data_IF_279431396312
#
_entry.id   IF_279431396312
#
_cell.length_a   1.000
_cell.length_b   1.000
_cell.length_c   1.000
_cell.angle_alpha   90.00
_cell.angle_beta   90.00
_cell.angle_gamma   90.00
#
_symmetry.space_group_name_H-M   'P 1'
#
loop_
_entity.id
_entity.type
_entity.pdbx_description
1 polymer ?
#
# COMPACT_ATOMS: atom_id res chain seq x y z
N UNK A 1 9.86 40.65 -28.50
CA UNK A 1 9.88 39.54 -28.76
C UNK A 1 10.85 38.61 -28.86
N UNK A 2 12.30 39.01 -27.35
CA UNK A 2 12.95 38.16 -26.86
C UNK A 2 12.33 37.02 -26.69
N UNK A 3 11.15 37.71 -25.65
CA UNK A 3 10.43 36.83 -24.95
C UNK A 3 9.86 35.38 -25.80
N UNK A 4 9.44 35.44 -26.89
CA UNK A 4 8.69 34.85 -27.95
C UNK A 4 9.38 33.62 -28.23
N UNK A 5 11.07 34.33 -28.81
CA UNK A 5 12.03 33.46 -29.54
C UNK A 5 12.55 32.49 -28.59
N UNK A 6 13.23 33.11 -27.33
CA UNK A 6 13.17 32.20 -25.92
C UNK A 6 12.27 31.55 -25.63
N UNK A 7 10.72 31.48 -25.27
CA UNK A 7 9.96 30.36 -25.52
C UNK A 7 9.73 29.43 -25.73
N UNK A 8 9.86 29.82 -27.38
CA UNK A 8 10.68 28.32 -28.14
C UNK A 8 11.72 27.66 -28.14
N UNK A 9 12.47 28.24 -27.39
CA UNK A 9 13.69 27.90 -27.60
C UNK A 9 13.60 26.48 -26.20
N UNK A 10 13.37 27.28 -25.68
CA UNK A 10 13.50 26.70 -24.21
C UNK A 10 12.23 25.42 -24.13
N UNK A 11 11.02 25.28 -24.75
CA UNK A 11 10.24 24.51 -25.28
C UNK A 11 11.15 23.43 -25.97
N UNK A 12 12.03 23.52 -27.02
CA UNK A 12 12.38 22.80 -27.35
C UNK A 12 13.58 21.94 -27.08
N UNK A 13 14.72 22.96 -26.12
CA UNK A 13 15.22 22.45 -24.90
C UNK A 13 14.68 21.15 -24.14
N UNK A 14 13.25 21.40 -23.41
CA UNK A 14 12.54 20.87 -22.75
C UNK A 14 12.26 19.41 -23.22
N UNK A 15 11.95 19.38 -24.65
CA UNK A 15 11.66 18.40 -25.01
C UNK A 15 12.17 17.33 -25.68
N UNK A 16 13.67 18.11 -26.05
CA UNK A 16 14.80 16.98 -25.83
C UNK A 16 15.72 16.65 -25.25
N UNK A 17 15.10 16.98 -23.51
CA UNK A 17 15.97 16.35 -22.22
C UNK A 17 15.36 14.75 -22.15
N UNK A 18 14.40 14.37 -22.45
CA UNK A 18 14.48 12.41 -22.52
C UNK A 18 15.64 12.16 -23.58
N UNK A 19 15.37 12.57 -24.66
CA UNK A 19 16.61 11.83 -25.09
C UNK A 19 17.97 12.12 -24.62
N UNK A 20 18.42 13.12 -24.51
CA UNK A 20 19.75 13.62 -23.71
C UNK A 20 19.60 12.38 -23.15
N UNK A 21 18.87 12.53 -21.96
CA UNK A 21 19.19 11.24 -20.82
C UNK A 21 19.05 10.12 -21.45
N UNK A 22 18.68 9.56 -21.96
CA UNK A 22 19.00 8.30 -23.32
C UNK A 22 20.19 8.18 -23.54
N UNK A 23 20.87 9.39 -24.21
CA UNK A 23 22.38 9.25 -24.85
C UNK A 23 23.40 9.46 -23.88
N UNK A 24 23.36 9.99 -22.45
CA UNK A 24 23.93 10.03 -21.61
C UNK A 24 23.67 8.49 -20.63
N UNK A 25 22.97 7.43 -20.51
CA UNK A 25 22.50 6.48 -19.89
C UNK A 25 23.65 5.47 -20.97
N UNK A 26 23.72 5.62 -22.50
CA UNK A 26 24.33 4.79 -23.37
C UNK A 26 25.75 5.01 -23.09
N UNK A 27 25.90 6.31 -22.98
CA UNK A 27 27.21 6.58 -23.20
C UNK A 27 27.84 5.88 -21.39
N UNK A 28 27.24 6.34 -20.54
CA UNK A 28 27.62 5.86 -18.83
C UNK A 28 27.94 4.23 -19.24
N UNK A 29 27.07 3.29 -19.66
CA UNK A 29 26.90 1.87 -19.73
C UNK A 29 28.17 1.58 -20.86
N UNK A 30 28.44 2.05 -21.82
CA UNK A 30 29.89 1.95 -22.69
C UNK A 30 30.93 2.06 -21.74
N UNK A 31 31.05 3.35 -20.99
CA UNK A 31 32.06 3.56 -19.80
C UNK A 31 32.61 2.98 -19.05
N UNK A 32 31.12 1.99 -18.06
CA UNK A 32 31.07 1.15 -17.54
C UNK A 32 31.91 -0.13 -18.28
N UNK A 33 31.51 -0.73 -18.93
CA UNK A 33 31.62 -1.92 -19.84
C UNK A 33 33.28 -1.81 -20.31
N UNK A 34 33.75 -0.64 -20.51
CA UNK A 34 35.46 -0.34 -21.04
C UNK A 34 36.23 -0.24 -19.81
N UNK A 35 35.54 0.25 -18.99
CA UNK A 35 36.23 0.56 -17.72
C UNK A 35 36.44 -1.34 -16.71
N UNK A 36 35.59 -2.02 -16.60
CA UNK A 36 35.81 -3.20 -16.29
C UNK A 36 36.75 -4.36 -17.17
N UNK A 37 36.20 -3.86 -18.32
CA UNK A 37 37.20 -4.49 -19.37
C UNK A 37 38.56 -4.50 -19.46
N UNK A 38 38.68 -3.04 -18.78
CA UNK A 38 40.00 -2.63 -18.53
C UNK A 38 41.41 -3.28 -17.46
N UNK A 39 40.06 -3.00 -16.48
CA UNK A 39 40.33 -3.45 -15.23
C UNK A 39 41.20 -5.28 -15.26
N UNK A 40 40.25 -5.92 -15.64
CA UNK A 40 40.22 -7.23 -15.99
C UNK A 40 41.88 -7.40 -16.62
N UNK A 41 41.71 -6.38 -17.99
CA UNK A 41 42.76 -6.82 -18.68
C UNK A 41 44.16 -6.42 -18.24
N UNK A 42 44.13 -5.14 -17.58
CA UNK A 42 45.41 -4.86 -16.14
C UNK A 42 45.83 -6.23 -15.57
N UNK A 43 45.16 -6.76 -14.95
CA UNK A 43 45.38 -8.17 -14.23
C UNK A 43 45.92 -9.49 -15.07
N UNK A 44 45.19 -9.52 -15.80
CA UNK A 44 45.89 -10.41 -16.79
C UNK A 44 46.52 -10.38 -18.42
N UNK A 45 46.75 -9.08 -18.12
CA UNK A 45 47.80 -8.91 -19.06
C UNK A 45 47.39 -9.32 -20.74
N UNK A 46 46.33 -9.46 -20.94
CA UNK A 46 45.76 -10.57 -22.47
C UNK A 46 44.30 -9.67 -22.52
N UNK A 47 44.59 -10.28 -24.12
CA UNK A 47 43.22 -9.50 -24.15
C UNK A 47 42.49 -10.48 -24.39
N UNK A 48 42.99 -11.67 -25.09
CA UNK A 48 42.21 -12.79 -25.04
C UNK A 48 41.70 -13.72 -23.61
N UNK A 49 42.72 -13.83 -22.88
CA UNK A 49 41.96 -14.07 -21.59
C UNK A 49 41.13 -13.60 -20.69
N UNK A 50 40.87 -11.97 -20.77
CA UNK A 50 40.35 -10.79 -20.26
C UNK A 50 38.41 -11.15 -21.22
N UNK A 51 38.70 -10.89 -22.56
CA UNK A 51 37.42 -11.36 -23.13
C UNK A 51 36.68 -13.26 -22.96
N UNK A 52 37.69 -13.96 -22.45
CA UNK A 52 37.10 -15.38 -21.82
C UNK A 52 36.93 -14.93 -20.40
N UNK A 53 37.24 -14.41 -19.59
CA UNK A 53 36.71 -14.04 -18.08
C UNK A 53 35.07 -13.58 -18.46
N UNK A 54 35.43 -12.69 -19.25
CA UNK A 54 33.64 -11.73 -19.24
C UNK A 54 32.77 -12.77 -20.05
N UNK A 55 33.11 -13.42 -21.16
CA UNK A 55 32.23 -14.29 -21.61
C UNK A 55 31.79 -15.59 -20.55
N UNK A 56 32.69 -16.10 -19.59
CA UNK A 56 32.62 -16.95 -18.86
C UNK A 56 31.91 -16.44 -17.39
N UNK A 57 31.98 -15.15 -17.33
CA UNK A 57 31.01 -14.50 -16.39
C UNK A 57 29.81 -14.55 -16.93
N UNK A 58 29.46 -13.42 -18.16
CA UNK A 58 28.12 -13.67 -18.46
C UNK A 58 27.65 -15.05 -18.57
N UNK A 59 28.17 -15.94 -18.90
CA UNK A 59 27.42 -17.23 -18.97
C UNK A 59 27.17 -18.16 -17.43
N UNK A 60 27.74 -17.58 -16.82
CA UNK A 60 27.78 -17.93 -15.02
C UNK A 60 26.24 -17.33 -15.14
N UNK A 61 26.30 -16.30 -15.23
CA UNK A 61 25.22 -15.27 -14.67
C UNK A 61 24.03 -15.69 -15.15
N UNK A 62 24.00 -15.86 -16.52
CA UNK A 62 23.02 -16.62 -17.76
C UNK A 62 22.35 -17.78 -17.13
N UNK A 63 23.26 -18.65 -16.60
CA UNK A 63 22.84 -20.16 -16.43
C UNK A 63 22.28 -19.99 -15.18
N UNK A 64 22.77 -18.65 -13.82
CA UNK A 64 22.27 -18.56 -12.70
C UNK A 64 20.75 -18.08 -13.06
N UNK A 65 20.39 -17.42 -13.68
CA UNK A 65 19.23 -16.86 -14.52
C UNK A 65 18.36 -17.86 -14.54
N UNK A 66 18.95 -19.08 -15.36
CA UNK A 66 18.32 -19.46 -15.93
C UNK A 66 17.52 -20.75 -15.40
N UNK A 67 18.45 -21.30 -13.95
CA UNK A 67 18.38 -22.55 -13.34
C UNK A 67 17.33 -21.39 -12.24
N UNK A 68 17.29 -20.36 -11.70
CA UNK A 68 16.37 -20.12 -11.08
C UNK A 68 14.94 -19.56 -11.07
N UNK A 69 15.02 -19.63 -12.70
CA UNK A 69 13.42 -19.25 -13.27
C UNK A 69 13.06 -20.59 -13.70
N UNK A 70 14.26 -21.76 -13.75
CA UNK A 70 13.27 -22.90 -14.46
C UNK A 70 13.07 -23.61 -13.14
N UNK A 71 13.90 -23.77 -12.32
CA UNK A 71 13.76 -24.78 -10.92
C UNK A 71 13.57 -24.03 -9.82
N UNK A 72 13.58 -23.00 -9.82
CA UNK A 72 13.06 -21.89 -8.06
C UNK A 72 14.21 -21.56 -7.60
N UNK A 73 15.45 -22.59 -7.53
CA UNK A 73 16.44 -22.37 -6.72
C UNK A 73 17.74 -22.54 -8.00
N UNK A 74 18.97 -21.95 -7.52
CA UNK A 74 20.24 -21.94 -8.73
C UNK A 74 20.88 -22.81 -7.27
N UNK A 75 21.13 -23.79 -7.72
CA UNK A 75 22.12 -24.75 -6.80
C UNK A 75 23.75 -23.82 -6.84
N UNK A 76 24.20 -22.69 -7.57
CA UNK A 76 24.88 -22.01 -7.28
C UNK A 76 24.75 -21.34 -6.22
N UNK A 77 23.51 -20.47 -6.02
CA UNK A 77 23.41 -19.52 -5.00
C UNK A 77 23.32 -20.46 -3.61
N UNK A 78 22.32 -21.56 -3.68
CA UNK A 78 22.56 -22.37 -2.41
C UNK A 78 23.77 -22.50 -1.90
N UNK A 79 24.74 -22.98 -3.05
CA UNK A 79 26.36 -23.37 -2.55
C UNK A 79 26.96 -21.76 -1.39
N UNK A 80 26.85 -20.94 -2.39
CA UNK A 80 26.87 -19.50 -2.13
C UNK A 80 26.34 -19.15 -0.36
N UNK A 81 25.46 -19.12 -0.41
CA UNK A 81 24.25 -18.96 0.68
C UNK A 81 25.17 -19.77 1.84
N UNK A 82 25.36 -20.99 1.93
CA UNK A 82 25.79 -22.09 2.80
C UNK A 82 27.23 -21.72 3.37
N UNK A 83 27.90 -21.27 2.76
CA UNK A 83 29.76 -20.86 2.38
C UNK A 83 29.41 -19.49 3.13
N UNK A 84 28.20 -18.02 2.99
CA UNK A 84 28.17 -16.68 3.66
C UNK A 84 27.78 -17.04 5.10
N UNK A 85 26.82 -18.00 4.80
CA UNK A 85 26.27 -18.16 6.47
C UNK A 85 27.45 -18.69 7.60
N UNK A 86 28.45 -19.49 6.94
CA UNK A 86 29.54 -19.87 7.69
C UNK A 86 30.09 -18.56 8.45
N UNK A 87 30.03 -17.59 7.93
CA UNK A 87 30.89 -16.23 8.21
C UNK A 87 30.15 -15.22 9.15
N UNK A 88 29.89 -15.39 10.72
CA UNK A 88 29.43 -14.58 11.45
C UNK A 88 28.59 -12.99 11.16
N UNK A 89 29.77 -12.40 10.79
CA UNK A 89 29.55 -10.96 10.32
C UNK A 89 28.97 -10.98 9.05
N UNK A 90 29.19 -11.75 8.07
CA UNK A 90 28.90 -11.61 6.14
C UNK A 90 27.77 -12.23 6.23
N UNK A 91 27.20 -12.84 7.37
CA UNK A 91 25.94 -13.78 7.04
C UNK A 91 24.92 -12.83 7.64
N UNK A 92 24.94 -11.86 8.30
CA UNK A 92 23.34 -10.65 8.75
C UNK A 92 23.60 -10.08 7.81
N UNK A 93 24.79 -9.43 7.27
CA UNK A 93 24.46 -8.15 5.53
C UNK A 93 24.07 -9.28 4.94
N UNK A 94 24.60 -10.70 4.31
CA UNK A 94 24.24 -11.01 2.96
C UNK A 94 22.51 -11.67 3.18
N UNK A 95 22.08 -11.68 4.33
CA UNK A 95 21.11 -12.03 4.44
C UNK A 95 19.74 -10.75 4.38
N UNK A 96 20.17 -9.78 5.16
CA UNK A 96 19.40 -8.65 5.02
C UNK A 96 19.42 -8.20 3.20
N UNK A 97 20.64 -8.22 2.76
CA UNK A 97 20.57 -7.65 1.38
C UNK A 97 19.58 -8.64 0.52
N UNK A 98 20.15 -10.32 0.93
CA UNK A 98 19.14 -11.28 -0.08
C UNK A 98 17.80 -10.58 0.38
N UNK A 99 17.08 -10.55 1.53
CA UNK A 99 15.83 -10.47 1.84
C UNK A 99 15.11 -9.43 0.99
N UNK A 100 16.15 -8.08 0.89
CA UNK A 100 15.70 -7.31 0.15
C UNK A 100 15.54 -7.07 -1.69
N UNK A 101 16.68 -7.96 -2.00
CA UNK A 101 16.85 -8.68 -3.43
C UNK A 101 15.27 -9.40 -3.77
N UNK A 102 14.65 -10.77 -2.53
CA UNK A 102 14.16 -11.36 -3.18
C UNK A 102 12.62 -10.23 -3.28
N UNK A 103 12.22 -9.50 -2.71
CA UNK A 103 11.44 -8.30 -2.39
C UNK A 103 10.97 -7.99 -4.03
N UNK A 104 12.10 -7.37 -4.57
CA UNK A 104 12.16 -7.20 -6.21
C UNK A 104 12.15 -8.72 -6.64
N UNK A 105 12.67 -9.80 -6.68
CA UNK A 105 12.28 -10.51 -7.42
C UNK A 105 11.21 -11.69 -7.75
N UNK A 106 10.71 -11.58 -6.72
CA UNK A 106 9.26 -12.32 -6.59
C UNK A 106 8.15 -12.09 -7.75
N UNK A 107 8.60 -13.13 -8.43
CA UNK A 107 7.47 -13.36 -9.56
C UNK A 107 6.22 -14.88 -9.47
N UNK A 108 6.49 -15.65 -7.87
CA UNK A 108 5.51 -16.49 -8.15
C UNK A 108 3.64 -16.06 -8.16
N UNK A 109 3.22 -16.39 -8.96
CA UNK A 109 1.50 -16.93 -9.26
C UNK A 109 1.29 -17.28 -7.95
N UNK A 110 1.59 -17.73 -7.15
CA UNK A 110 0.93 -18.13 -5.75
C UNK A 110 0.77 -17.74 -4.33
N UNK A 111 1.72 -17.11 -3.87
CA UNK A 111 2.02 -16.33 -2.82
C UNK A 111 1.96 -14.60 -2.68
N UNK A 112 0.61 -14.21 -2.43
CA UNK A 112 0.35 -12.75 -1.87
C UNK A 112 1.14 -11.67 -2.23
N UNK A 113 -0.26 -10.99 -3.23
CA UNK A 113 0.39 -9.46 -2.92
C UNK A 113 1.82 -8.78 -1.78
N UNK A 114 2.21 -8.56 -2.66
CA UNK A 114 3.54 -7.73 -1.98
C UNK A 114 3.61 -6.62 -1.66
N UNK A 115 2.41 -5.94 -2.61
CA UNK A 115 2.23 -4.53 -2.39
C UNK A 115 0.90 -4.15 -1.91
N UNK A 116 1.20 -3.39 -0.83
CA UNK A 116 -0.68 -2.91 -0.20
C UNK A 116 -0.64 -1.82 -0.65
N UNK A 117 -1.79 -0.97 -0.21
CA UNK A 117 -2.11 0.41 0.54
C UNK A 117 -1.72 0.77 2.03
N UNK A 118 -1.52 1.85 2.22
CA UNK A 118 -1.51 2.06 4.01
C UNK A 118 -1.59 3.22 3.95
N UNK A 119 -2.20 3.82 5.17
CA UNK A 119 -2.75 5.38 5.28
C UNK A 119 -1.36 5.83 6.17
N UNK A 120 -0.49 6.54 5.27
CA UNK A 120 0.56 7.55 5.94
C UNK A 120 0.93 8.65 5.22
N UNK A 121 1.50 9.74 6.04
CA UNK A 121 1.74 9.74 7.60
C UNK A 121 0.47 9.91 8.32
N UNK A 122 -1.04 10.20 7.75
CA UNK A 122 -1.98 10.37 8.33
C UNK A 122 -3.41 9.81 7.87
N UNK A 123 -4.14 9.72 8.54
CA UNK A 123 -5.84 9.23 7.89
C UNK A 123 -5.72 9.78 6.37
N UNK A 124 -6.84 8.54 5.86
CA UNK A 124 -7.15 9.02 4.05
C UNK A 124 -6.05 9.82 3.26
N UNK A 125 -4.76 9.18 3.81
CA UNK A 125 -3.49 9.55 2.48
C UNK A 125 -2.98 8.44 2.74
N UNK A 126 -3.63 7.45 1.08
CA UNK A 126 -3.09 6.60 1.06
C UNK A 126 -1.42 6.34 0.12
N UNK A 127 -0.27 5.04 0.50
CA UNK A 127 0.86 5.17 -0.14
C UNK A 127 1.20 3.70 -0.65
N UNK A 128 1.46 3.07 -1.74
CA UNK A 128 2.39 1.72 -1.95
C UNK A 128 3.07 1.03 -0.75
N UNK A 129 2.94 0.41 -0.36
CA UNK A 129 3.81 -0.05 0.55
C UNK A 129 3.84 -1.31 0.29
N UNK A 130 5.70 -1.61 0.35
CA UNK A 130 6.36 -3.14 0.37
C UNK A 130 6.12 -4.09 0.99
N UNK A 131 5.35 -5.25 1.18
CA UNK A 131 5.64 -5.81 2.38
C UNK A 131 6.84 -6.89 2.63
N UNK A 132 7.15 -6.59 3.81
CA UNK A 132 8.62 -7.31 4.39
C UNK A 132 8.55 -8.10 5.14
N UNK A 133 7.42 -8.40 5.58
CA UNK A 133 7.03 -9.58 6.34
C UNK A 133 5.98 -9.37 7.38
N UNK A 134 5.53 -10.98 7.79
CA UNK A 134 4.16 -10.68 8.23
C UNK A 134 4.27 -11.27 9.57
N UNK A 135 3.22 -11.19 10.45
CA UNK A 135 3.70 -12.17 12.28
C UNK A 135 2.35 -12.11 12.42
N UNK A 136 1.20 -13.25 12.63
CA UNK A 136 -0.07 -12.89 12.65
C UNK A 136 -0.61 -11.60 12.00
N UNK A 137 -1.39 -11.04 12.84
CA UNK A 137 -2.37 -10.06 12.53
C UNK A 137 -1.32 -8.46 12.32
N UNK A 138 0.04 -8.66 12.46
CA UNK A 138 0.79 -7.22 12.36
C UNK A 138 1.84 -7.83 10.90
N UNK A 139 1.87 -6.78 10.07
CA UNK A 139 2.62 -6.46 9.15
C UNK A 139 3.82 -5.41 9.12
N UNK A 140 5.22 -6.09 8.52
CA UNK A 140 6.20 -4.94 8.21
C UNK A 140 6.33 -4.35 6.95
N UNK A 141 6.02 -3.09 6.82
CA UNK A 141 5.65 -2.73 5.65
C UNK A 141 6.93 -1.61 5.04
N UNK A 142 7.35 -1.57 3.90
CA UNK A 142 8.77 -0.65 3.32
C UNK A 142 7.56 0.50 2.76
N UNK A 143 7.36 2.22 2.87
CA UNK A 143 7.20 3.17 2.41
C UNK A 143 7.83 3.77 1.45
N UNK A 144 8.36 3.56 0.39
CA UNK A 144 9.28 3.71 -0.45
C UNK A 144 8.77 5.79 -0.67
N UNK A 145 10.01 6.57 -0.86
CA UNK A 145 9.76 7.78 -1.09
C UNK A 145 10.08 7.93 -2.70
N UNK A 146 9.14 8.71 -3.54
CA UNK A 146 9.60 9.39 -5.18
C UNK A 146 10.24 10.66 -4.34
N UNK A 147 11.29 10.61 -5.95
CA UNK A 147 10.80 9.08 -7.13
C UNK A 147 12.22 8.26 -6.63
N UNK A 148 13.11 8.06 -5.23
CA UNK A 148 13.69 6.99 -5.52
C UNK A 148 13.35 5.72 -4.81
N UNK A 149 12.97 5.11 -4.93
CA UNK A 149 12.13 3.31 -4.46
C UNK A 149 13.02 2.57 -3.34
N UNK A 150 14.33 3.08 -3.57
CA UNK A 150 14.72 2.38 -2.48
C UNK A 150 15.32 3.00 -1.14
N UNK A 151 14.41 4.26 -1.02
CA UNK A 151 14.53 5.26 -0.34
C UNK A 151 13.56 5.03 0.75
N UNK A 152 13.40 5.37 1.77
CA UNK A 152 11.69 5.23 2.59
C UNK A 152 11.51 5.13 4.04
N UNK A 153 10.47 4.68 4.78
CA UNK A 153 10.39 4.76 5.85
C UNK A 153 9.69 2.66 6.08
N UNK A 154 10.54 2.65 7.35
CA UNK A 154 9.78 0.96 7.98
C UNK A 154 8.75 1.29 8.81
N UNK A 155 7.43 0.75 8.42
CA UNK A 155 6.37 1.11 9.42
C UNK A 155 6.15 -0.63 10.17
N UNK A 156 5.05 -0.82 11.69
CA UNK A 156 5.16 -1.22 11.39
C UNK A 156 3.14 -1.45 11.47
N UNK A 157 2.69 -2.25 10.81
CA UNK A 157 0.92 -1.87 11.04
C UNK A 157 -0.15 -2.81 11.30
N UNK A 158 -1.11 -3.01 11.90
CA UNK A 158 -1.96 -4.42 12.00
C UNK A 158 -2.68 -4.03 10.81
N UNK A 159 -2.75 -5.34 10.11
CA UNK A 159 -3.67 -6.29 8.72
C UNK A 159 -5.01 -5.15 8.23
N UNK A 160 -5.80 -4.74 9.96
CA UNK A 160 -6.62 -4.15 9.35
C UNK A 160 -6.89 -2.58 8.94
N UNK A 161 -5.31 -2.33 8.75
CA UNK A 161 -5.26 -0.95 8.81
C UNK A 161 -4.22 -0.51 7.57
N UNK A 162 -4.58 -2.07 6.29
CA UNK A 162 -3.50 -1.77 4.93
C UNK A 162 -4.61 -2.09 3.92
N UNK A 163 -4.73 -2.01 3.04
CA UNK A 163 -5.74 -2.38 2.32
C UNK A 163 -5.05 -2.91 1.05
N UNK A 164 -5.51 -4.01 0.56
CA UNK A 164 -4.95 -4.87 -0.51
C UNK A 164 -4.92 -4.74 -1.88
N UNK A 165 -4.05 -4.31 -2.72
CA UNK A 165 -4.48 -4.54 -4.37
C UNK A 165 -3.51 -4.90 -5.11
N UNK A 166 -3.73 -4.98 -6.37
CA UNK A 166 -3.11 -5.98 -7.46
C UNK A 166 -2.30 -5.45 -7.70
N UNK A 167 -1.85 -4.36 -7.45
CA UNK A 167 -0.42 -3.67 -7.93
C UNK A 167 0.94 -4.92 -7.85
N UNK A 168 1.44 -4.71 -8.75
CA UNK A 168 2.65 -5.73 -8.99
C UNK A 168 3.67 -4.71 -8.33
N UNK A 169 5.02 -5.12 -7.95
CA UNK A 169 5.79 -4.79 -7.42
C UNK A 169 6.35 -3.27 -8.82
N UNK A 170 6.46 -4.03 -9.56
CA UNK A 170 6.58 -3.12 -10.68
C UNK A 170 5.92 -1.58 -11.16
N UNK A 171 4.86 -2.11 -11.04
CA UNK A 171 3.94 -0.99 -11.43
C UNK A 171 3.70 -0.14 -10.28
N UNK A 172 3.48 -0.68 -8.74
CA UNK A 172 4.11 0.72 -7.81
C UNK A 172 5.46 1.02 -7.65
N UNK A 173 6.50 0.50 -7.66
CA UNK A 173 7.59 1.11 -8.34
C UNK A 173 7.70 2.03 -9.71
N UNK A 174 7.27 1.79 -10.67
CA UNK A 174 6.96 2.75 -11.59
C UNK A 174 5.95 4.35 -11.38
N UNK A 175 4.97 3.91 -10.43
CA UNK A 175 4.19 5.15 -9.87
C UNK A 175 5.28 6.18 -9.22
N UNK A 176 5.79 5.19 -8.14
CA UNK A 176 6.57 6.04 -7.51
C UNK A 176 7.67 6.62 -7.99
N UNK A 177 8.54 6.70 -9.11
CA UNK A 177 9.42 6.76 -10.11
C UNK A 177 9.27 7.90 -10.64
N UNK A 178 7.76 7.97 -11.16
CA UNK A 178 7.14 8.89 -12.17
C UNK A 178 6.56 9.97 -11.00
N UNK A 179 6.54 9.96 -9.67
CA UNK A 179 6.15 11.00 -9.09
C UNK A 179 4.61 10.91 -9.07
N UNK A 180 4.11 9.50 -9.37
CA UNK A 180 2.66 9.73 -9.67
C UNK A 180 2.27 10.35 -10.73
N UNK A 181 3.05 10.94 -11.94
CA UNK A 181 2.34 10.87 -13.18
C UNK A 181 2.41 10.20 -13.76
N UNK A 182 2.65 8.73 -13.67
CA UNK A 182 1.93 7.53 -14.38
C UNK A 182 1.01 6.99 -13.08
N UNK A 183 -0.28 7.47 -12.86
CA UNK A 183 -1.17 6.67 -11.80
C UNK A 183 -1.87 5.36 -12.36
N UNK A 184 -1.11 4.24 -12.62
CA UNK A 184 -1.26 2.94 -12.98
C UNK A 184 -2.79 2.28 -12.12
N UNK A 185 -3.66 1.60 -12.55
CA UNK A 185 -4.92 0.97 -11.95
C UNK A 185 -5.87 1.79 -11.24
N UNK A 186 -5.69 3.20 -11.61
CA UNK A 186 -6.31 4.47 -11.12
C UNK A 186 -7.72 4.05 -10.36
N UNK A 187 -9.05 3.46 -11.55
CA UNK A 187 -10.19 2.87 -10.92
C UNK A 187 -9.95 1.80 -9.99
N UNK A 188 -9.07 1.18 -10.06
CA UNK A 188 -9.41 0.54 -8.83
C UNK A 188 -8.87 0.90 -7.50
N UNK A 189 -7.46 1.68 -7.47
CA UNK A 189 -7.17 2.20 -6.84
C UNK A 189 -8.41 3.42 -6.05
N UNK A 190 -8.93 3.92 -6.88
CA UNK A 190 -9.99 4.99 -6.29
C UNK A 190 -11.22 3.73 -6.00
N UNK A 191 -11.52 2.86 -6.62
CA UNK A 191 -12.65 2.04 -5.79
C UNK A 191 -12.63 1.40 -4.55
N UNK A 192 -10.74 1.34 -4.01
CA UNK A 192 -10.60 0.61 -2.78
C UNK A 192 -10.41 2.11 -1.63
N UNK A 193 -10.11 2.83 -2.65
CA UNK A 193 -10.28 4.28 -1.51
C UNK A 193 -11.62 4.59 -0.71
N UNK A 194 -12.52 4.79 -1.85
CA UNK A 194 -14.01 5.43 -1.83
C UNK A 194 -14.50 4.51 -0.70
N UNK A 195 -14.52 3.18 -1.02
CA UNK A 195 -15.23 1.81 -0.46
C UNK A 195 -15.05 2.28 0.92
N UNK A 196 -13.39 2.68 1.49
CA UNK A 196 -13.12 3.02 2.72
C UNK A 196 -14.13 4.31 3.27
N UNK A 197 -14.50 5.12 2.61
CA UNK A 197 -15.21 6.11 3.20
C UNK A 197 -16.71 5.63 3.41
N UNK A 198 -16.79 4.83 2.58
CA UNK A 198 -18.73 4.30 2.48
C UNK A 198 -18.14 3.26 4.46
N UNK A 199 -17.45 2.37 4.20
CA UNK A 199 -17.24 1.50 5.16
C UNK A 199 -16.81 2.66 7.00
N UNK A 200 -16.06 3.26 6.56
CA UNK A 200 -15.11 4.00 8.27
C UNK A 200 -16.82 5.00 8.58
N UNK A 201 -17.18 5.65 6.79
CA UNK A 201 -18.40 6.32 7.39
C UNK A 201 -19.81 5.16 8.19
N UNK A 202 -19.70 4.22 7.95
CA UNK A 202 -20.86 2.55 8.80
C UNK A 202 -19.89 2.43 10.34
N UNK A 203 -18.58 2.73 10.12
CA UNK A 203 -17.86 2.18 11.32
C UNK A 203 -17.59 3.40 12.05
N UNK A 204 -18.31 4.64 12.01
CA UNK A 204 -17.70 5.62 12.89
C UNK A 204 -18.97 6.46 13.41
N UNK A 205 -20.17 5.82 13.18
CA UNK A 205 -21.31 6.64 13.27
C UNK A 205 -22.63 5.31 13.85
N UNK A 206 -22.36 4.34 13.88
CA UNK A 206 -23.57 3.90 15.22
C UNK A 206 -23.81 4.37 16.18
N UNK A 207 -25.41 5.07 16.06
CA UNK A 207 -25.88 5.29 16.89
C UNK A 207 -27.33 4.56 17.30
N UNK A 208 -26.75 4.43 18.66
CA UNK A 208 -27.84 3.56 19.64
C UNK A 208 -29.13 4.33 20.02
N UNK A 209 -30.38 3.86 19.93
CA UNK A 209 -31.66 4.03 19.76
C UNK A 209 -31.87 3.73 21.65
N UNK A 210 -32.26 3.78 22.42
CA UNK A 210 -32.63 2.98 23.57
C UNK A 210 -33.33 3.74 24.64
N UNK A 211 -34.74 2.82 24.79
CA UNK A 211 -35.84 2.78 25.23
C UNK A 211 -34.71 3.44 27.71
N UNK A 212 -35.14 4.09 28.25
CA UNK A 212 -34.89 4.19 28.86
C UNK A 212 -35.68 3.48 30.32
N UNK A 213 -37.12 3.58 30.47
CA UNK A 213 -37.81 2.82 30.82
C UNK A 213 -39.02 2.46 30.13
N UNK A 214 -39.77 1.20 29.99
CA UNK A 214 -40.68 0.99 29.41
C UNK A 214 -41.74 0.56 30.07
N UNK A 215 -43.37 1.42 29.67
CA UNK A 215 -44.44 1.26 30.28
C UNK A 215 -45.41 0.28 29.25
N UNK A 216 -46.36 -1.02 30.23
CA UNK A 216 -47.15 -1.87 29.85
C UNK A 216 -47.49 -1.57 28.14
N UNK A 217 -47.41 -0.25 28.00
CA UNK A 217 -48.21 0.06 26.61
C UNK A 217 -47.31 -0.01 25.61
N UNK A 218 -46.01 0.16 25.55
CA UNK A 218 -44.77 0.09 24.64
C UNK A 218 -44.68 -1.44 24.49
N UNK A 219 -44.13 -2.39 25.37
CA UNK A 219 -44.30 -3.71 25.47
C UNK A 219 -45.10 -4.36 24.27
N UNK A 220 -46.06 -3.62 24.56
CA UNK A 220 -47.26 -4.46 23.56
C UNK A 220 -46.83 -4.06 21.86
N UNK A 221 -46.62 -2.60 21.65
CA UNK A 221 -46.21 -2.01 20.64
C UNK A 221 -45.25 -3.50 19.72
N UNK A 222 -45.17 -2.68 18.27
CA UNK A 222 -44.06 -3.43 17.54
C UNK A 222 -42.46 -2.82 17.87
N UNK A 223 -42.65 -2.08 18.57
CA UNK A 223 -40.78 -1.19 18.90
C UNK A 223 -40.21 -2.04 19.42
N UNK A 224 -39.10 -1.84 19.06
CA UNK A 224 -37.74 -2.41 19.99
C UNK A 224 -36.94 -1.50 20.88
N UNK A 225 -36.87 -2.03 22.31
CA UNK A 225 -36.09 -1.36 23.15
C UNK A 225 -35.05 -0.49 23.17
N UNK A 226 -34.34 -1.25 22.37
CA UNK A 226 -33.08 -1.09 21.45
C UNK A 226 -32.73 -1.36 20.23
N UNK A 227 -32.37 -0.04 19.74
CA UNK A 227 -31.92 -0.66 17.96
C UNK A 227 -30.82 0.50 17.72
N UNK A 228 -29.72 0.20 16.63
CA UNK A 228 -28.68 0.42 16.50
C UNK A 228 -28.77 0.92 15.11
N UNK A 229 -28.38 1.85 14.55
CA UNK A 229 -28.78 2.67 13.55
C UNK A 229 -26.96 3.24 12.78
N UNK A 230 -27.08 3.37 11.44
CA UNK A 230 -25.84 3.49 10.94
C UNK A 230 -25.85 4.84 10.33
N UNK A 231 -26.74 5.47 10.74
CA UNK A 231 -26.12 7.11 10.94
C UNK A 231 -27.68 7.54 11.86
N UNK A 232 -26.90 9.09 12.82
CA UNK A 232 -27.61 9.44 13.70
C UNK A 232 -28.64 10.14 13.30
N UNK A 233 -29.18 10.36 11.46
CA UNK A 233 -30.30 10.98 10.94
C UNK A 233 -31.17 9.46 11.06
N UNK A 234 -30.90 8.60 10.60
CA UNK A 234 -31.77 7.32 11.15
C UNK A 234 -32.32 7.18 11.95
N UNK A 235 -31.05 7.42 13.27
CA UNK A 235 -31.52 7.03 14.44
C UNK A 235 -32.66 7.80 14.97
N UNK A 236 -32.38 9.52 14.58
CA UNK A 236 -33.04 10.47 15.55
C UNK A 236 -34.53 10.77 14.62
N UNK A 237 -34.94 10.22 13.36
CA UNK A 237 -35.83 10.10 12.61
C UNK A 237 -36.97 8.71 13.27
N UNK A 238 -36.13 7.49 13.69
CA UNK A 238 -36.95 6.72 14.30
C UNK A 238 -37.16 7.15 15.62
N UNK A 239 -36.61 8.09 16.42
CA UNK A 239 -36.87 8.36 17.87
C UNK A 239 -38.10 8.97 17.80
N UNK A 240 -37.83 10.20 16.76
CA UNK A 240 -39.28 11.10 16.54
C UNK A 240 -40.40 10.17 16.00
N UNK A 241 -40.49 9.29 15.53
CA UNK A 241 -41.48 8.69 14.89
C UNK A 241 -42.04 7.35 15.80
N UNK A 242 -40.82 6.59 16.72
CA UNK A 242 -40.99 6.43 17.75
C UNK A 242 -42.00 7.48 18.70
N UNK A 243 -41.63 8.46 19.39
CA UNK A 243 -42.11 9.41 20.51
C UNK A 243 -43.60 9.93 19.41
N UNK A 244 -43.52 10.30 18.85
CA UNK A 244 -44.82 11.01 18.14
C UNK A 244 -46.43 9.55 18.09
N UNK A 245 -45.91 8.38 17.17
CA UNK A 245 -46.18 7.23 18.04
C UNK A 245 -47.07 6.89 19.04
N UNK A 246 -46.07 6.70 20.49
CA UNK A 246 -46.53 6.61 21.46
C UNK A 246 -47.39 7.71 22.01
N UNK A 247 -46.83 8.96 21.49
CA UNK A 247 -47.54 10.56 22.42
C UNK A 247 -49.03 10.20 21.93
N UNK A 248 -49.48 9.84 20.37
CA UNK A 248 -50.43 10.17 20.09
C UNK A 248 -51.32 8.98 20.08
N UNK A 249 -51.00 7.64 19.93
CA UNK A 249 -52.12 6.48 19.17
C UNK A 249 -51.83 5.28 20.38
N UNK A 250 -51.04 5.49 21.10
CA UNK A 250 -50.43 4.13 22.13
C UNK A 250 -50.33 4.71 23.49
N UNK A 251 -50.05 5.52 23.73
CA UNK A 251 -50.05 5.57 25.46
C UNK A 251 -50.45 7.33 25.84
N UNK A 252 -51.71 7.29 26.08
CA UNK A 252 -52.42 8.70 27.06
C UNK A 252 -51.70 9.04 28.07
N UNK A 253 -51.02 8.04 28.93
CA UNK A 253 -50.60 8.67 30.24
C UNK A 253 -49.67 8.77 30.65
N UNK A 254 -48.56 8.55 29.41
CA UNK A 254 -47.07 9.11 29.84
C UNK A 254 -46.89 9.96 28.27
N UNK A 255 -46.06 11.20 28.82
CA UNK A 255 -45.27 11.45 27.53
C UNK A 255 -43.77 10.96 27.24
N UNK A 256 -43.72 11.01 25.91
CA UNK A 256 -42.56 10.35 25.69
C UNK A 256 -41.60 11.45 24.93
N UNK A 257 -40.47 11.52 25.02
CA UNK A 257 -39.65 12.87 25.15
C UNK A 257 -38.13 11.79 24.41
N UNK A 258 -36.98 12.56 23.44
CA UNK A 258 -35.57 12.08 23.54
C UNK A 258 -34.48 13.11 23.93
N UNK A 259 -33.43 12.74 24.00
CA UNK A 259 -32.08 13.29 24.14
C UNK A 259 -31.03 12.65 23.56
N UNK A 260 -30.29 13.22 23.27
CA UNK A 260 -29.30 13.18 21.98
C UNK A 260 -28.22 13.56 22.79
N UNK A 261 -27.33 12.15 22.95
CA UNK A 261 -25.84 12.01 23.31
C UNK A 261 -24.88 11.80 21.97
N UNK A 262 -24.00 11.98 22.02
CA UNK A 262 -22.35 11.88 21.03
C UNK A 262 -23.13 10.52 20.31
N UNK A 263 -23.20 9.66 20.96
CA UNK A 263 -23.14 8.15 20.13
C UNK A 263 -24.76 7.63 20.88
N UNK A 264 -25.33 8.19 21.25
CA UNK A 264 -26.62 7.38 21.86
C UNK A 264 -27.96 8.45 21.89
N UNK A 265 -28.98 7.94 21.57
CA UNK A 265 -30.56 8.66 21.34
C UNK A 265 -31.10 7.90 22.70
N UNK A 266 -31.00 8.67 23.90
CA UNK A 266 -32.13 8.18 24.98
C UNK A 266 -33.87 8.40 24.78
N UNK A 267 -34.25 7.73 24.62
CA UNK A 267 -36.13 7.68 24.89
C UNK A 267 -36.61 7.54 26.69
N UNK A 268 -36.81 8.99 27.20
CA UNK A 268 -37.72 9.12 28.26
C UNK A 268 -39.09 9.30 28.10
N UNK A 269 -39.10 8.71 29.45
CA UNK A 269 -40.81 8.53 29.82
C UNK A 269 -40.97 9.30 30.79
N UNK A 270 -42.31 10.10 31.05
CA UNK A 270 -42.52 11.40 32.05
C UNK A 270 -44.30 10.83 32.14
N UNK A 271 -44.57 10.87 33.41
CA UNK A 271 -46.08 10.95 34.01
C UNK A 271 -46.26 12.09 33.57
N UNK A 272 -47.48 12.63 32.90
CA UNK A 272 -48.62 13.76 32.31
C UNK A 272 -48.93 13.59 34.02
#
# INVERSE_FOLDING_TARGET
>A
MMSLLFRYVLIGALALIPLFIVVQVVFWVNQLSVDLFQQISLYTNSTLYSSLIIAVTIFILGFIGFSTEKFGKSLVVSVIDKTLDKIPAIRIIYNIVKKITNLFMSKNKDDKKEVVLVEYPKKDLWVPAYVLSKHEDVLVLFVPTSPNPTSGYTVIVQRENIKETSLSVAEASQFIISMGADFIKKEEISAIIKNNKINTIKGNNMTTLRMEKQCGCFKKSSFSAEQTFNTKEEALEEAKNMCEDMNETFCQKHSFSFEENENEILIKMAQN
#
